data_IF_201931795795
#
_entry.id   IF_201931795795
#
_cell.length_a   1.000
_cell.length_b   1.000
_cell.length_c   1.000
_cell.angle_alpha   90.00
_cell.angle_beta   90.00
_cell.angle_gamma   90.00
#
_symmetry.space_group_name_H-M   'P 1'
#
loop_
_entity.id
_entity.type
_entity.pdbx_description
1 polymer ?
#
# COMPACT_ATOMS: atom_id res chain seq x y z
N UNK A 1 -3.91 3.74 -35.45
CA UNK A 1 -4.38 5.13 -35.08
C UNK A 1 -5.28 5.22 -33.70
N UNK A 2 -4.66 5.73 -32.63
CA UNK A 2 -5.09 6.26 -31.61
C UNK A 2 -5.89 7.39 -31.28
N UNK A 3 -6.80 7.78 -30.99
CA UNK A 3 -7.50 8.63 -30.84
C UNK A 3 -7.46 9.33 -29.49
N UNK A 4 -6.48 9.82 -29.31
CA UNK A 4 -6.35 10.42 -27.84
C UNK A 4 -7.68 11.56 -27.71
N UNK A 5 -8.55 11.80 -26.60
CA UNK A 5 -9.32 12.76 -26.16
C UNK A 5 -8.87 13.66 -25.98
N UNK A 6 -8.42 14.89 -26.40
CA UNK A 6 -8.51 15.91 -25.65
C UNK A 6 -9.26 16.66 -24.82
N UNK A 7 -8.92 16.53 -23.54
CA UNK A 7 -9.42 17.84 -22.76
C UNK A 7 -9.50 18.88 -22.94
N UNK A 8 -10.80 19.70 -22.63
CA UNK A 8 -11.27 20.99 -23.32
C UNK A 8 -10.16 21.71 -22.01
N UNK A 9 -9.83 22.50 -23.58
CA UNK A 9 -8.70 23.92 -23.23
C UNK A 9 -9.55 24.79 -21.65
N UNK A 10 -10.64 25.03 -21.96
CA UNK A 10 -11.56 25.65 -20.98
C UNK A 10 -11.91 25.57 -19.79
N UNK A 11 -11.43 24.12 -19.71
CA UNK A 11 -11.52 23.57 -17.90
C UNK A 11 -10.24 23.70 -17.29
N UNK A 12 -9.59 23.98 -17.78
CA UNK A 12 -7.64 24.78 -17.16
C UNK A 12 -7.88 26.27 -17.11
N UNK A 13 -8.76 26.89 -18.18
CA UNK A 13 -8.80 27.94 -18.05
C UNK A 13 -9.87 28.68 -16.62
N UNK A 14 -10.53 28.19 -16.26
CA UNK A 14 -11.71 28.04 -15.36
C UNK A 14 -11.28 28.21 -14.07
N UNK A 15 -9.99 26.88 -13.44
CA UNK A 15 -9.46 27.00 -12.47
C UNK A 15 -8.43 27.39 -12.15
N UNK A 16 -7.58 28.04 -13.31
CA UNK A 16 -7.03 29.36 -12.75
C UNK A 16 -7.52 30.13 -12.50
N UNK A 17 -8.40 30.86 -13.38
CA UNK A 17 -9.49 32.06 -12.40
C UNK A 17 -10.08 32.10 -11.29
N UNK A 18 -10.49 30.16 -11.10
CA UNK A 18 -10.58 30.71 -9.56
C UNK A 18 -9.67 30.76 -8.55
N UNK A 19 -8.03 30.54 -9.19
CA UNK A 19 -7.32 30.49 -8.14
C UNK A 19 -7.05 32.23 -8.37
N UNK A 20 -6.64 32.64 -9.28
CA UNK A 20 -6.14 33.89 -9.92
C UNK A 20 -6.86 35.02 -8.19
N UNK A 21 -8.59 34.36 -8.28
CA UNK A 21 -9.84 35.18 -7.82
C UNK A 21 -9.58 35.26 -6.52
N UNK A 22 -9.00 33.78 -5.89
CA UNK A 22 -8.61 33.64 -4.47
C UNK A 22 -7.37 34.22 -3.59
N UNK A 23 -6.37 34.66 -4.55
CA UNK A 23 -5.25 34.96 -4.42
C UNK A 23 -5.39 37.09 -4.37
N UNK A 24 -6.16 37.51 -4.82
CA UNK A 24 -6.64 38.74 -4.85
C UNK A 24 -7.46 38.74 -3.62
N UNK A 25 -8.33 38.04 -3.16
CA UNK A 25 -8.82 38.33 -1.80
C UNK A 25 -8.08 37.90 -0.85
N UNK A 26 -6.57 37.28 -0.77
CA UNK A 26 -5.80 37.18 0.34
C UNK A 26 -4.94 38.28 0.49
N UNK A 27 -4.65 38.91 -0.54
CA UNK A 27 -3.83 40.31 -0.90
C UNK A 27 -4.63 41.39 -0.36
N UNK A 28 -6.03 41.22 -0.70
CA UNK A 28 -6.95 42.57 -0.16
C UNK A 28 -7.24 42.56 1.17
N UNK A 29 -7.23 40.77 1.99
CA UNK A 29 -7.17 40.93 3.68
C UNK A 29 -5.66 41.18 4.14
N UNK A 30 -5.21 40.87 3.49
CA UNK A 30 -3.30 41.11 4.42
C UNK A 30 -3.34 42.77 3.70
N UNK A 31 -3.48 43.39 2.46
CA UNK A 31 -3.52 45.08 2.90
C UNK A 31 -4.32 45.71 3.79
N UNK A 32 -5.82 45.53 4.12
CA UNK A 32 -6.24 45.62 5.19
C UNK A 32 -5.16 45.42 6.62
N UNK A 33 -5.06 44.75 6.63
CA UNK A 33 -4.35 44.04 7.62
C UNK A 33 -3.14 45.34 8.02
N UNK A 34 -2.37 45.42 7.20
CA UNK A 34 -1.49 46.30 7.06
C UNK A 34 -1.77 48.02 7.31
N UNK A 35 -3.09 47.98 6.43
CA UNK A 35 -3.58 49.04 7.03
C UNK A 35 -4.25 49.69 8.51
N UNK A 36 -4.23 48.38 8.78
CA UNK A 36 -4.82 48.81 10.47
C UNK A 36 -3.77 48.91 11.16
N UNK A 37 -2.84 48.02 10.86
CA UNK A 37 -1.90 48.15 12.00
C UNK A 37 -0.83 49.09 11.86
N UNK A 38 -1.05 50.15 10.61
CA UNK A 38 -0.65 51.68 10.17
C UNK A 38 -0.97 52.70 10.87
N UNK A 39 -1.82 52.75 11.80
CA UNK A 39 -2.19 54.07 12.23
C UNK A 39 -2.50 53.85 13.62
N UNK A 40 -1.63 54.03 14.80
CA UNK A 40 -1.80 55.47 15.13
C UNK A 40 -0.93 55.55 16.69
N UNK A 41 0.11 54.44 16.45
CA UNK A 41 1.17 54.44 17.93
C UNK A 41 3.08 54.81 17.09
N UNK A 42 2.83 54.96 15.90
CA UNK A 42 4.35 54.37 15.38
C UNK A 42 4.94 56.07 15.55
N UNK A 43 4.44 57.50 15.79
CA UNK A 43 4.90 59.05 15.74
C UNK A 43 5.83 59.42 16.78
N UNK A 44 5.72 58.31 17.93
CA UNK A 44 6.70 58.13 19.04
C UNK A 44 8.27 58.14 19.54
N UNK A 45 8.36 57.48 18.47
CA UNK A 45 9.64 56.28 18.59
C UNK A 45 10.76 57.07 18.07
N UNK A 46 11.88 56.83 18.63
CA UNK A 46 13.55 57.59 18.41
C UNK A 46 14.11 57.23 17.38
N UNK A 47 14.35 57.86 15.81
CA UNK A 47 14.96 57.55 14.55
C UNK A 47 15.74 56.27 14.81
N UNK A 48 16.15 55.47 15.33
CA UNK A 48 16.49 54.44 15.27
C UNK A 48 15.72 53.43 15.21
N UNK A 49 14.57 53.47 16.27
CA UNK A 49 13.22 52.58 16.13
C UNK A 49 12.63 52.59 14.66
N UNK A 50 12.91 53.63 13.74
CA UNK A 50 11.96 53.39 12.49
C UNK A 50 13.23 52.88 11.16
N UNK A 51 13.93 53.03 11.40
CA UNK A 51 14.94 52.45 11.14
C UNK A 51 15.01 50.85 11.46
N UNK A 52 14.65 50.34 12.11
CA UNK A 52 14.47 49.06 12.51
C UNK A 52 13.14 48.04 12.40
N UNK A 53 12.48 48.98 12.32
CA UNK A 53 11.01 48.79 11.47
C UNK A 53 11.06 48.16 10.53
N UNK A 54 11.82 49.04 9.73
CA UNK A 54 11.96 49.09 7.79
C UNK A 54 12.65 48.07 7.71
N UNK A 55 13.99 47.72 8.60
CA UNK A 55 14.70 46.71 7.87
C UNK A 55 13.87 45.46 8.33
N UNK A 56 13.40 45.40 9.54
CA UNK A 56 12.29 43.93 9.45
C UNK A 56 11.28 43.80 8.74
N UNK A 57 10.64 44.98 8.06
CA UNK A 57 9.61 44.62 6.86
C UNK A 57 10.24 44.33 5.76
N UNK A 58 11.36 44.34 5.30
CA UNK A 58 12.48 44.01 4.30
C UNK A 58 12.83 42.92 4.48
N UNK A 59 13.19 42.35 5.93
CA UNK A 59 13.11 40.96 5.97
C UNK A 59 12.25 40.27 5.77
N UNK A 60 11.10 40.03 6.66
CA UNK A 60 9.88 39.79 6.36
C UNK A 60 9.61 39.69 4.24
N UNK A 61 9.36 40.07 4.46
CA UNK A 61 9.11 40.51 2.78
C UNK A 61 9.84 39.71 1.57
N UNK A 62 11.62 39.75 2.26
CA UNK A 62 12.10 38.68 1.48
C UNK A 62 12.40 37.51 1.81
N UNK A 63 11.78 36.64 3.02
CA UNK A 63 11.71 35.94 3.45
C UNK A 63 10.51 34.90 2.50
N UNK A 64 9.26 35.77 2.71
CA UNK A 64 8.27 35.74 2.29
C UNK A 64 8.13 35.44 0.20
N UNK A 65 8.71 36.10 -0.34
CA UNK A 65 9.80 36.51 -1.24
C UNK A 65 9.98 34.94 -1.90
N UNK A 66 11.28 34.66 -1.12
CA UNK A 66 12.12 33.45 -1.38
C UNK A 66 11.16 32.15 -1.31
N UNK A 67 10.13 32.02 0.17
CA UNK A 67 9.19 30.59 0.57
C UNK A 67 8.57 30.94 -0.76
N UNK A 68 8.00 32.03 -1.09
CA UNK A 68 6.90 31.96 -2.32
C UNK A 68 7.60 31.45 -3.55
N UNK A 69 8.23 31.60 -4.14
CA UNK A 69 9.22 31.29 -5.34
C UNK A 69 10.04 30.20 -4.79
N UNK A 70 10.91 29.55 -3.91
CA UNK A 70 11.01 28.21 -3.77
C UNK A 70 9.95 27.02 -3.73
N UNK A 71 8.40 27.36 -3.17
CA UNK A 71 7.63 26.63 -2.88
C UNK A 71 6.72 26.73 -4.67
N UNK A 72 7.14 27.40 -5.45
CA UNK A 72 6.57 27.25 -6.85
C UNK A 72 7.56 26.58 -7.51
N UNK A 73 8.91 26.99 -7.70
CA UNK A 73 9.82 25.75 -8.28
C UNK A 73 9.39 24.31 -7.71
N UNK A 74 9.86 24.38 -6.53
CA UNK A 74 9.30 23.24 -6.17
C UNK A 74 8.43 21.93 -6.48
N UNK A 75 7.51 22.69 -6.02
CA UNK A 75 5.65 21.74 -6.75
C UNK A 75 5.71 22.09 -8.20
N UNK A 76 6.19 22.76 -9.12
CA UNK A 76 6.61 22.75 -10.30
C UNK A 76 7.40 21.59 -10.84
N UNK A 77 8.96 21.26 -10.11
CA UNK A 77 9.33 20.37 -10.05
C UNK A 77 8.99 18.84 -9.69
N UNK A 78 7.98 18.55 -8.66
CA UNK A 78 7.31 17.67 -7.85
C UNK A 78 6.43 17.29 -9.40
N UNK A 79 5.78 18.80 -10.14
CA UNK A 79 4.82 17.72 -11.25
C UNK A 79 5.58 17.69 -12.18
N UNK A 80 6.63 17.98 -12.79
CA UNK A 80 6.95 17.64 -14.02
C UNK A 80 8.12 16.10 -13.21
N UNK A 81 8.39 16.25 -12.08
CA UNK A 81 8.84 14.61 -11.44
C UNK A 81 7.84 13.38 -11.63
N UNK A 82 6.67 13.71 -10.92
CA UNK A 82 5.34 13.07 -11.67
C UNK A 82 5.19 13.06 -12.69
N UNK A 83 5.01 14.07 -13.70
CA UNK A 83 4.58 13.79 -15.40
C UNK A 83 5.66 13.03 -16.15
N UNK A 84 6.81 13.06 -15.87
CA UNK A 84 8.14 12.56 -16.61
C UNK A 84 8.28 11.08 -16.50
N UNK A 85 7.97 10.81 -15.08
CA UNK A 85 8.04 9.31 -14.57
C UNK A 85 6.44 8.73 -15.11
N UNK A 86 5.52 8.90 -15.49
CA UNK A 86 4.69 8.55 -16.56
C UNK A 86 4.79 7.58 -17.71
N UNK A 87 6.02 7.95 -18.19
CA UNK A 87 6.35 7.11 -19.66
C UNK A 87 6.57 5.49 -19.09
N UNK A 88 5.27 5.10 -19.69
CA UNK A 88 4.98 3.54 -19.40
C UNK A 88 6.51 2.84 -18.47
N UNK A 89 6.83 2.65 -17.27
CA UNK A 89 7.58 1.59 -16.65
C UNK A 89 6.84 0.33 -16.71
N UNK A 90 7.01 -0.38 -17.73
CA UNK A 90 6.78 -1.92 -17.22
C UNK A 90 5.85 -2.60 -15.87
N UNK A 91 5.31 -3.70 -16.31
CA UNK A 91 4.78 -4.04 -14.75
C UNK A 91 5.90 -4.19 -14.21
N UNK A 92 5.87 -3.95 -12.79
CA UNK A 92 6.94 -3.95 -11.47
C UNK A 92 6.07 -4.84 -10.60
N UNK A 93 5.02 -5.24 -10.44
CA UNK A 93 4.43 -5.78 -9.27
C UNK A 93 3.10 -6.23 -9.67
N UNK A 94 3.15 -7.98 -10.11
CA UNK A 94 2.02 -8.71 -10.11
C UNK A 94 1.32 -9.17 -8.73
N UNK A 95 0.18 -8.46 -8.01
CA UNK A 95 -0.73 -9.02 -7.10
C UNK A 95 -1.81 -10.26 -7.50
N UNK A 96 -1.84 -11.43 -7.26
CA UNK A 96 -2.80 -12.55 -6.85
C UNK A 96 -3.65 -12.41 -5.94
N UNK A 97 -4.62 -13.40 -5.75
CA UNK A 97 -5.71 -14.12 -5.27
C UNK A 97 -6.21 -15.21 -5.31
N UNK A 98 -7.09 -15.70 -5.14
CA UNK A 98 -8.14 -16.93 -5.40
C UNK A 98 -9.11 -16.81 -4.05
N UNK A 99 -10.40 -17.11 -4.28
CA UNK A 99 -11.70 -17.45 -3.23
C UNK A 99 -12.56 -18.20 -4.49
N UNK A 100 -13.34 -19.15 -3.66
CA UNK A 100 -14.61 -19.76 -4.09
C UNK A 100 -15.94 -18.57 -4.10
N UNK A 101 -16.77 -18.58 -5.01
CA UNK A 101 -17.86 -17.62 -4.96
C UNK A 101 -18.62 -18.25 -3.42
N UNK A 102 -19.29 -17.43 -2.90
CA UNK A 102 -20.05 -17.28 -1.61
C UNK A 102 -20.67 -16.17 -1.09
N UNK A 103 -22.40 -16.67 -1.10
CA UNK A 103 -23.34 -15.69 -0.51
C UNK A 103 -22.55 -14.83 0.78
N UNK A 104 -22.02 -15.17 2.00
CA UNK A 104 -21.77 -14.46 3.09
C UNK A 104 -20.54 -13.67 3.05
N UNK A 105 -19.70 -13.99 1.63
CA UNK A 105 -18.56 -13.31 1.13
C UNK A 105 -18.85 -11.90 -0.11
N UNK A 106 -19.79 -12.02 -0.75
CA UNK A 106 -20.39 -11.38 -1.87
C UNK A 106 -19.53 -10.08 -1.69
N UNK A 107 -20.03 -9.65 -0.97
CA UNK A 107 -19.76 -7.96 -0.90
C UNK A 107 -17.98 -7.66 -0.09
N UNK A 108 -17.35 -8.40 0.19
CA UNK A 108 -16.28 -8.52 0.10
C UNK A 108 -15.18 -8.77 -0.60
N UNK A 109 -15.83 -9.68 -1.59
CA UNK A 109 -15.22 -10.27 -3.12
C UNK A 109 -15.30 -9.21 -4.02
N UNK A 110 -16.64 -8.83 -4.10
CA UNK A 110 -16.91 -7.52 -4.48
C UNK A 110 -16.26 -6.20 -4.25
N UNK A 111 -15.45 -5.55 -3.38
CA UNK A 111 -14.75 -4.92 -2.81
C UNK A 111 -13.36 -5.02 -3.90
N UNK A 112 -13.23 -5.76 -3.28
CA UNK A 112 -11.68 -6.50 -3.68
C UNK A 112 -11.30 -6.39 -4.82
N UNK A 113 -12.42 -7.32 -5.74
CA UNK A 113 -12.36 -7.05 -7.54
C UNK A 113 -12.57 -5.75 -7.73
N UNK A 114 -12.83 -4.73 -7.25
CA UNK A 114 -13.37 -3.20 -7.91
C UNK A 114 -12.56 -2.28 -7.36
N UNK A 115 -11.67 -2.31 -5.78
CA UNK A 115 -10.68 -1.19 -5.55
C UNK A 115 -9.50 -1.80 -5.79
N UNK A 116 -8.87 -2.74 -5.89
CA UNK A 116 -7.74 -3.71 -6.27
C UNK A 116 -7.25 -2.63 -7.67
N UNK A 117 -8.37 -2.28 -8.54
CA UNK A 117 -8.27 -2.11 -10.35
C UNK A 117 -7.61 -0.41 -9.48
N UNK A 118 -7.87 -0.05 -8.39
CA UNK A 118 -7.64 1.67 -8.13
C UNK A 118 -6.17 1.45 -7.59
N UNK A 119 -5.41 1.00 -7.36
CA UNK A 119 -3.75 0.76 -7.07
C UNK A 119 -3.13 0.62 -8.26
N UNK A 120 -3.26 1.20 -9.33
CA UNK A 120 -2.35 1.74 -9.78
C UNK A 120 -1.95 1.22 -11.28
N UNK A 121 -2.20 1.76 -12.28
CA UNK A 121 -1.63 0.61 -13.81
C UNK A 121 -0.55 -0.38 -14.27
N UNK A 122 0.39 0.13 -13.11
CA UNK A 122 1.55 -0.60 -13.26
C UNK A 122 1.75 -2.24 -12.22
N UNK A 123 0.54 -2.09 -11.74
CA UNK A 123 0.31 -3.30 -10.87
C UNK A 123 -0.69 -4.33 -11.82
N UNK A 124 -0.29 -5.60 -11.94
CA UNK A 124 -0.89 -6.57 -12.84
C UNK A 124 -1.96 -7.30 -11.57
N UNK A 125 -3.11 -7.15 -11.83
CA UNK A 125 -4.35 -8.02 -10.77
C UNK A 125 -4.17 -9.28 -11.44
N UNK A 126 -4.21 -10.75 -10.46
CA UNK A 126 -4.84 -11.91 -11.35
C UNK A 126 -5.37 -12.74 -10.36
N UNK A 127 -7.20 -13.10 -10.87
CA UNK A 127 -7.59 -14.44 -9.89
C UNK A 127 -6.85 -15.81 -10.37
N UNK A 128 -6.91 -16.24 -9.34
CA UNK A 128 -7.18 -18.06 -9.60
C UNK A 128 -8.54 -18.72 -9.00
N UNK A 129 -9.27 -18.66 -10.41
CA UNK A 129 -10.14 -19.58 -9.97
C UNK A 129 -10.54 -20.93 -11.74
N UNK A 130 -11.65 -21.68 -11.17
CA UNK A 130 -12.13 -22.22 -11.79
C UNK A 130 -13.44 -22.44 -12.14
N UNK A 131 -14.28 -21.32 -12.01
CA UNK A 131 -15.64 -20.83 -11.53
C UNK A 131 -15.61 -19.83 -13.04
N UNK A 132 -16.42 -20.30 -13.75
CA UNK A 132 -16.70 -19.26 -15.25
C UNK A 132 -17.29 -18.26 -15.01
N UNK A 133 -18.09 -17.50 -14.42
CA UNK A 133 -18.99 -16.53 -13.86
C UNK A 133 -17.79 -15.76 -13.14
N UNK A 134 -17.46 -15.82 -12.38
CA UNK A 134 -15.91 -14.99 -11.53
C UNK A 134 -15.05 -14.93 -12.39
N UNK A 135 -14.86 -15.49 -13.23
CA UNK A 135 -13.21 -15.48 -14.10
C UNK A 135 -14.09 -14.43 -15.08
N UNK A 136 -15.32 -14.37 -15.54
CA UNK A 136 -15.86 -13.34 -16.88
C UNK A 136 -16.09 -12.10 -16.08
N UNK A 137 -16.12 -11.74 -14.48
CA UNK A 137 -16.59 -11.10 -13.79
C UNK A 137 -14.98 -10.23 -13.82
N UNK A 138 -13.97 -11.52 -13.59
CA UNK A 138 -12.64 -10.89 -13.08
C UNK A 138 -12.19 -9.92 -14.14
N UNK A 139 -12.48 -10.62 -15.72
CA UNK A 139 -11.61 -9.88 -17.02
C UNK A 139 -12.50 -8.84 -17.75
N UNK A 140 -13.93 -8.87 -16.79
CA UNK A 140 -14.52 -7.23 -16.96
C UNK A 140 -13.68 -6.32 -16.39
N UNK A 141 -13.26 -6.51 -15.40
CA UNK A 141 -12.99 -5.61 -14.73
C UNK A 141 -10.99 -5.43 -14.84
N UNK A 142 -10.90 -5.92 -15.71
CA UNK A 142 -9.11 -6.03 -16.57
C UNK A 142 -8.49 -6.69 -15.49
N UNK A 143 -8.74 -7.35 -14.44
CA UNK A 143 -8.02 -8.83 -14.13
C UNK A 143 -7.63 -9.23 -15.21
N UNK A 144 -6.29 -10.40 -14.98
CA UNK A 144 -6.15 -11.18 -15.51
C UNK A 144 -6.76 -12.58 -15.14
N UNK A 145 -6.91 -13.77 -15.54
CA UNK A 145 -7.30 -15.00 -14.77
C UNK A 145 -6.82 -16.47 -15.21
N UNK A 146 -6.37 -17.12 -14.11
CA UNK A 146 -5.45 -17.98 -14.39
C UNK A 146 -6.16 -19.44 -13.41
N UNK A 147 -6.44 -20.72 -14.25
CA UNK A 147 -6.62 -21.57 -13.73
C UNK A 147 -6.23 -22.39 -12.17
N UNK A 148 -7.04 -22.64 -11.28
CA UNK A 148 -5.77 -23.45 -9.89
C UNK A 148 -5.85 -25.11 -10.88
N UNK A 149 -5.04 -24.90 -10.76
CA UNK A 149 -3.84 -26.53 -11.65
C UNK A 149 -3.79 -26.80 -10.48
N UNK A 150 -3.60 -27.29 -9.53
CA UNK A 150 -2.78 -27.65 -8.33
C UNK A 150 -3.09 -27.56 -6.78
N UNK A 151 -3.94 -28.42 -6.68
CA UNK A 151 -4.86 -28.56 -5.10
C UNK A 151 -4.35 -29.77 -3.85
N UNK A 152 -4.67 -29.64 -3.27
CA UNK A 152 -4.40 -30.02 -2.19
C UNK A 152 -5.79 -30.27 -0.94
N UNK A 153 -5.56 -31.05 -0.17
CA UNK A 153 -6.44 -30.36 1.29
C UNK A 153 -8.04 -30.71 1.11
N UNK A 154 -8.51 -31.62 0.18
CA UNK A 154 -9.98 -31.51 -0.41
C UNK A 154 -9.84 -30.33 -1.69
N UNK A 155 -9.15 -30.15 -2.34
CA UNK A 155 -9.41 -29.42 -3.48
C UNK A 155 -9.36 -28.13 -3.33
N UNK A 156 -8.00 -27.61 -2.33
CA UNK A 156 -8.15 -26.37 -1.85
C UNK A 156 -6.62 -25.37 -2.74
N UNK A 157 -6.35 -24.79 -3.51
CA UNK A 157 -5.30 -24.27 -4.04
C UNK A 157 -4.26 -24.14 -3.49
N UNK A 158 -3.05 -24.97 -4.07
CA UNK A 158 -1.91 -24.54 -3.36
C UNK A 158 -0.71 -23.77 -3.76
N UNK A 159 -0.42 -23.10 -2.61
CA UNK A 159 0.04 -21.77 -2.58
C UNK A 159 1.10 -21.38 -3.67
N UNK A 160 2.19 -22.28 -3.44
CA UNK A 160 3.51 -22.12 -4.43
C UNK A 160 3.29 -22.48 -5.82
N UNK A 161 2.18 -23.15 -5.94
CA UNK A 161 1.82 -23.19 -7.63
C UNK A 161 1.67 -21.94 -7.86
N UNK A 162 0.69 -21.33 -7.45
CA UNK A 162 0.23 -19.76 -8.12
C UNK A 162 1.24 -18.96 -8.01
N UNK A 163 2.13 -18.90 -7.18
CA UNK A 163 3.23 -17.80 -7.02
C UNK A 163 4.28 -18.42 -8.32
N UNK A 164 4.62 -20.17 -8.85
CA UNK A 164 5.25 -19.85 -10.04
C UNK A 164 4.49 -20.00 -11.53
N UNK A 165 3.45 -20.17 -10.78
CA UNK A 165 2.40 -19.94 -11.88
C UNK A 165 2.28 -17.82 -12.69
N UNK A 166 2.51 -17.20 -11.77
CA UNK A 166 2.51 -15.72 -11.81
C UNK A 166 4.00 -15.25 -12.26
N UNK A 167 4.48 -15.86 -11.78
CA UNK A 167 6.11 -15.93 -12.25
C UNK A 167 6.43 -16.01 -13.74
N UNK A 168 5.87 -17.18 -14.37
CA UNK A 168 5.53 -17.44 -15.62
C UNK A 168 5.47 -17.17 -16.39
N UNK A 169 4.02 -16.56 -16.09
CA UNK A 169 3.39 -15.71 -16.72
C UNK A 169 3.02 -14.02 -17.21
N UNK A 170 3.51 -13.64 -15.78
CA UNK A 170 3.32 -12.76 -15.41
C UNK A 170 4.79 -11.51 -14.99
N UNK A 171 5.93 -11.51 -15.53
CA UNK A 171 7.03 -10.97 -15.62
C UNK A 171 7.09 -9.73 -14.74
N UNK A 172 7.32 -9.62 -13.49
CA UNK A 172 7.20 -8.55 -12.78
C UNK A 172 8.84 -8.74 -11.71
N UNK A 173 9.14 -7.60 -10.69
CA UNK A 173 10.08 -7.29 -9.80
C UNK A 173 9.30 -7.96 -8.96
N UNK A 174 8.02 -7.63 -8.38
CA UNK A 174 7.31 -8.53 -7.40
C UNK A 174 6.04 -9.01 -7.80
N UNK A 175 6.08 -9.97 -6.61
CA UNK A 175 4.91 -10.87 -7.03
C UNK A 175 3.96 -11.28 -5.14
N UNK A 176 3.11 -11.31 -4.92
CA UNK A 176 2.03 -11.17 -4.36
C UNK A 176 0.91 -11.90 -4.27
N UNK A 177 0.67 -12.32 -2.97
CA UNK A 177 -0.28 -13.01 -3.00
C UNK A 177 -1.16 -12.11 -1.48
N UNK A 178 -2.06 -11.90 -1.52
CA UNK A 178 -3.45 -12.17 -0.54
C UNK A 178 -4.26 -12.28 -0.42
N UNK A 179 -4.81 -12.59 1.24
CA UNK A 179 -6.22 -13.20 0.96
C UNK A 179 -7.50 -12.11 0.36
N UNK A 180 -8.79 -13.02 -0.46
CA UNK A 180 -9.62 -11.97 -0.72
C UNK A 180 -9.90 -10.87 -0.05
N UNK A 181 -10.23 -10.89 1.09
CA UNK A 181 -10.93 -10.16 1.83
C UNK A 181 -9.82 -9.10 2.39
N UNK A 182 -8.66 -8.78 2.04
CA UNK A 182 -7.59 -7.87 1.91
C UNK A 182 -7.80 -7.00 1.00
N UNK A 183 -7.55 -5.34 2.20
CA UNK A 183 -7.93 -3.87 0.88
C UNK A 183 -7.01 -3.46 1.25
N UNK A 184 -6.06 -2.56 0.22
CA UNK A 184 -5.17 -1.80 0.23
C UNK A 184 -5.10 -0.82 -0.31
N UNK A 185 -4.23 0.19 -0.14
CA UNK A 185 -4.63 1.60 -0.43
C UNK A 185 -3.38 2.17 -1.73
N UNK A 186 -2.41 3.19 -1.32
CA UNK A 186 -1.54 3.98 -2.16
C UNK A 186 -0.61 3.43 -1.89
N UNK A 187 -0.55 3.43 -0.22
CA UNK A 187 0.43 2.85 0.50
C UNK A 187 1.76 1.87 0.27
N UNK A 188 0.50 1.07 -0.52
CA UNK A 188 1.53 -0.45 -0.71
C UNK A 188 2.26 -0.46 -1.79
N UNK A 189 1.93 0.90 -2.87
CA UNK A 189 3.05 0.96 -4.19
C UNK A 189 4.04 1.37 -3.73
N UNK A 190 3.67 3.11 -2.77
CA UNK A 190 5.03 3.90 -2.10
C UNK A 190 5.59 2.73 -1.35
N UNK A 191 5.28 2.01 -0.13
CA UNK A 191 6.03 0.96 -0.04
C UNK A 191 7.01 -0.04 -0.50
N UNK A 192 6.30 -0.63 -1.48
CA UNK A 192 6.98 -1.52 -2.52
C UNK A 192 8.19 -1.00 -3.40
N UNK A 193 7.76 0.14 -3.85
CA UNK A 193 8.70 1.03 -4.59
C UNK A 193 9.61 1.22 -3.81
N UNK A 194 9.59 1.89 -2.37
CA UNK A 194 10.48 2.34 -1.85
C UNK A 194 11.59 1.42 -1.35
N UNK A 195 11.02 -0.32 -0.99
CA UNK A 195 12.12 -1.42 -1.15
C UNK A 195 12.78 -1.56 -2.12
N UNK A 196 12.32 -1.50 -2.97
CA UNK A 196 12.80 -1.69 -4.34
C UNK A 196 14.14 -1.20 -5.45
N UNK A 197 14.17 0.09 -4.10
CA UNK A 197 15.47 1.05 -4.43
C UNK A 197 16.93 0.53 -3.50
N UNK A 198 16.45 -0.71 -2.73
CA UNK A 198 17.48 -1.12 -1.50
C UNK A 198 17.83 -2.49 -2.45
N UNK A 199 18.00 -2.59 -3.51
CA UNK A 199 18.40 -3.83 -4.74
C UNK A 199 19.24 -4.44 -3.17
N UNK A 200 20.14 -4.11 -3.02
CA UNK A 200 21.57 -4.60 -2.55
C UNK A 200 21.06 -5.56 -1.03
N UNK A 201 19.62 -5.53 -0.44
CA UNK A 201 19.57 -6.01 0.63
C UNK A 201 19.07 -7.44 0.35
N UNK A 202 18.83 -7.73 -0.83
CA UNK A 202 17.99 -9.02 -0.67
C UNK A 202 18.54 -9.77 -2.59
N UNK A 203 19.83 -9.17 -3.19
CA UNK A 203 19.88 -9.61 -4.29
C UNK A 203 20.31 -11.54 -4.49
N UNK A 204 20.90 -11.98 -3.08
CA UNK A 204 21.78 -13.23 -3.12
C UNK A 204 20.15 -14.30 -2.49
N UNK A 205 19.19 -13.89 -2.17
CA UNK A 205 18.91 -14.82 -1.38
C UNK A 205 17.07 -14.50 -1.49
N UNK A 206 17.23 -13.56 -2.52
CA UNK A 206 15.28 -12.89 -2.49
C UNK A 206 14.66 -12.17 -1.22
N UNK A 207 13.68 -11.72 -0.97
CA UNK A 207 12.85 -11.09 -0.21
C UNK A 207 11.65 -11.66 0.18
N UNK A 208 10.82 -11.55 1.25
CA UNK A 208 9.77 -11.64 2.06
C UNK A 208 9.15 -10.72 2.54
N UNK A 209 8.06 -9.56 1.43
CA UNK A 209 7.59 -8.92 2.29
C UNK A 209 6.25 -9.13 3.18
N UNK A 210 6.13 -9.35 4.29
CA UNK A 210 4.50 -9.26 4.80
C UNK A 210 4.00 -8.31 6.32
N UNK A 211 3.38 -8.15 6.80
CA UNK A 211 2.99 -7.39 8.01
C UNK A 211 1.22 -7.66 8.51
N UNK A 212 1.13 -6.90 9.57
CA UNK A 212 0.14 -7.38 9.70
C UNK A 212 -1.07 -6.38 8.99
N UNK A 213 -2.25 -7.02 9.43
CA UNK A 213 -3.77 -6.43 9.21
C UNK A 213 -4.50 -5.56 10.22
N UNK A 214 -5.40 -4.24 9.77
CA UNK A 214 -6.31 -3.91 10.39
C UNK A 214 -7.41 -4.67 10.07
N UNK A 215 -8.24 -5.23 11.07
CA UNK A 215 -9.61 -5.91 11.48
C UNK A 215 -10.76 -5.07 11.32
N UNK A 216 -11.81 -4.74 10.39
CA UNK A 216 -12.42 -3.73 10.08
C UNK A 216 -13.60 -4.49 10.03
N UNK A 217 -14.99 -4.83 10.97
CA UNK A 217 -16.26 -5.41 10.92
C UNK A 217 -16.74 -4.61 9.64
N UNK A 218 -16.95 -5.38 8.78
CA UNK A 218 -17.84 -4.90 7.20
C UNK A 218 -18.90 -5.11 7.06
N UNK A 219 -20.03 -5.09 8.10
CA UNK A 219 -21.33 -6.09 7.92
C UNK A 219 -22.28 -4.98 7.20
N UNK A 220 -21.77 -3.39 7.88
CA UNK A 220 -22.60 -2.15 7.20
C UNK A 220 -22.00 -0.71 7.11
N UNK A 221 -20.73 -1.62 6.08
CA UNK A 221 -19.53 -0.91 5.54
C UNK A 221 -19.66 -0.92 4.11
N UNK A 222 -19.70 0.67 3.23
CA UNK A 222 -19.28 0.99 1.82
C UNK A 222 -18.02 1.46 1.81
N UNK A 223 -17.15 0.84 0.62
CA UNK A 223 -16.25 1.75 0.23
C UNK A 223 -15.75 1.47 -1.29
N UNK A 224 -16.13 3.01 -1.31
CA UNK A 224 -16.13 3.02 -2.73
C UNK A 224 -14.86 3.63 -3.70
N UNK A 225 -13.87 3.73 -3.03
CA UNK A 225 -12.41 4.06 -3.18
C UNK A 225 -11.61 3.87 -2.31
N UNK A 226 -10.19 3.20 -2.67
CA UNK A 226 -9.00 2.87 -1.58
C UNK A 226 -8.51 4.53 -0.81
N UNK A 227 -8.85 5.64 -1.54
CA UNK A 227 -8.40 6.76 -0.63
C UNK A 227 -9.16 6.96 0.27
N UNK A 228 -10.25 5.78 0.67
CA UNK A 228 -11.11 6.16 2.03
C UNK A 228 -10.60 5.02 3.14
N UNK A 229 -9.63 4.43 2.66
CA UNK A 229 -8.93 2.74 3.39
C UNK A 229 -8.76 3.64 5.09
N UNK A 230 -7.50 4.67 4.77
CA UNK A 230 -7.52 5.01 6.03
C UNK A 230 -8.48 5.33 7.17
N UNK A 231 -9.47 5.89 6.72
CA UNK A 231 -11.18 6.23 7.54
C UNK A 231 -11.81 5.55 7.80
N UNK A 232 -11.52 3.80 7.10
CA UNK A 232 -12.42 2.76 7.14
C UNK A 232 -11.54 2.01 8.34
N UNK A 233 -10.12 1.84 8.17
CA UNK A 233 -9.24 1.41 9.23
C UNK A 233 -8.84 1.93 10.40
N UNK A 234 -9.64 3.60 10.78
CA UNK A 234 -9.52 4.04 12.09
C UNK A 234 -10.20 3.42 13.06
N UNK A 235 -11.58 2.95 12.22
CA UNK A 235 -12.84 1.80 13.21
C UNK A 235 -12.18 0.27 13.51
N UNK A 236 -11.19 -0.04 12.79
CA UNK A 236 -10.57 -1.26 12.95
C UNK A 236 -9.52 -1.62 14.43
N UNK A 237 -9.05 -2.85 14.82
CA UNK A 237 -7.95 -2.92 15.30
C UNK A 237 -7.05 -3.78 14.69
N UNK A 238 -5.26 -3.33 14.90
CA UNK A 238 -4.44 -4.28 14.14
C UNK A 238 -4.28 -5.50 14.78
N UNK A 239 -4.31 -6.20 13.56
CA UNK A 239 -4.45 -7.49 14.23
C UNK A 239 -3.33 -8.11 14.81
N UNK A 240 -3.63 -9.32 15.43
CA UNK A 240 -2.79 -10.09 15.89
C UNK A 240 -1.49 -10.47 14.95
N UNK A 241 0.01 -10.47 15.72
CA UNK A 241 1.49 -10.70 15.35
C UNK A 241 1.31 -11.89 14.82
N UNK A 242 0.23 -12.92 14.64
CA UNK A 242 0.35 -14.48 14.05
C UNK A 242 -0.62 -14.58 12.95
N UNK A 243 -1.16 -13.20 12.54
CA UNK A 243 -2.17 -13.09 11.02
C UNK A 243 -1.63 -12.58 10.15
N UNK A 244 -0.81 -13.01 8.99
CA UNK A 244 -0.54 -12.45 8.12
C UNK A 244 -1.39 -12.78 6.86
N UNK A 245 -1.94 -12.00 6.10
CA UNK A 245 -2.79 -11.75 5.45
C UNK A 245 -2.48 -11.62 3.88
N UNK A 246 -0.89 -11.48 3.98
CA UNK A 246 -0.54 -10.73 2.41
C UNK A 246 0.95 -10.93 1.94
N UNK A 247 1.72 -11.59 1.27
CA UNK A 247 2.74 -11.92 1.22
C UNK A 247 3.53 -11.70 -0.28
N UNK A 248 4.64 -10.62 0.00
CA UNK A 248 5.00 -10.20 -1.13
C UNK A 248 6.89 -10.83 -1.54
N UNK A 249 7.25 -11.52 -2.47
CA UNK A 249 8.25 -12.11 -2.71
C UNK A 249 9.02 -11.07 -4.00
N UNK A 250 10.35 -11.15 -4.22
CA UNK A 250 11.06 -11.52 -5.40
C UNK A 250 11.32 -12.73 -6.55
N UNK A 251 11.56 -12.58 -7.16
CA UNK A 251 11.99 -13.93 -8.38
C UNK A 251 12.60 -14.82 -7.90
N UNK A 252 13.76 -14.53 -6.47
CA UNK A 252 14.39 -15.31 -6.27
C UNK A 252 14.05 -15.67 -5.01
N UNK A 253 12.94 -15.84 -4.38
CA UNK A 253 12.71 -16.18 -3.25
C UNK A 253 12.52 -17.98 -3.43
N UNK A 254 12.84 -18.87 -2.87
CA UNK A 254 12.97 -20.09 -3.20
C UNK A 254 10.96 -20.95 -3.10
N UNK A 255 10.36 -20.83 -4.12
CA UNK A 255 9.40 -20.84 -4.43
C UNK A 255 9.06 -22.89 -4.33
N UNK A 256 9.94 -23.45 -5.21
CA UNK A 256 10.52 -24.36 -5.51
C UNK A 256 10.40 -25.18 -4.67
N UNK A 257 10.98 -24.89 -3.55
CA UNK A 257 11.38 -26.12 -2.56
C UNK A 257 10.37 -25.89 -1.27
N UNK A 258 9.40 -24.57 -1.71
CA UNK A 258 7.89 -24.27 -0.60
C UNK A 258 7.50 -26.04 -0.76
N UNK A 259 6.57 -25.98 0.63
CA UNK A 259 5.98 -27.34 0.76
C UNK A 259 4.75 -26.61 0.34
N UNK A 260 3.53 -28.23 -0.22
CA UNK A 260 2.23 -27.62 -0.77
C UNK A 260 1.25 -27.92 0.39
N UNK A 261 1.31 -26.56 0.91
CA UNK A 261 0.56 -25.53 1.72
C UNK A 261 -0.59 -25.34 0.58
N UNK A 262 -1.80 -25.12 1.26
CA UNK A 262 -2.88 -24.80 0.62
C UNK A 262 -3.47 -22.94 1.33
N UNK A 263 -3.78 -22.68 0.77
CA UNK A 263 -4.23 -21.25 1.26
C UNK A 263 -5.83 -21.46 1.77
N UNK A 264 -6.49 -20.00 2.44
CA UNK A 264 -7.72 -20.56 3.13
C UNK A 264 -7.84 -21.57 4.47
N UNK A 265 -6.82 -21.97 4.56
CA UNK A 265 -6.25 -22.68 6.12
C UNK A 265 -5.36 -22.27 7.27
N UNK A 266 -5.47 -22.69 8.43
CA UNK A 266 -4.22 -22.14 8.93
C UNK A 266 -2.99 -22.39 8.99
N UNK A 267 -2.32 -21.46 9.48
CA UNK A 267 -0.26 -22.15 9.32
C UNK A 267 0.34 -21.67 8.10
N UNK A 268 -0.19 -21.60 7.32
CA UNK A 268 1.22 -21.08 5.70
C UNK A 268 1.23 -19.61 6.04
N UNK A 269 0.38 -18.62 6.66
CA UNK A 269 0.82 -17.52 6.96
C UNK A 269 1.92 -17.38 7.65
N UNK A 270 1.68 -18.48 8.97
CA UNK A 270 3.07 -18.43 9.49
C UNK A 270 4.31 -19.22 9.24
N UNK A 271 4.06 -20.28 8.65
CA UNK A 271 5.05 -20.84 8.14
C UNK A 271 5.91 -20.46 6.30
N UNK A 272 5.41 -19.20 5.99
CA UNK A 272 6.08 -18.53 4.62
C UNK A 272 7.06 -17.80 5.38
N UNK A 273 7.24 -17.21 6.71
CA UNK A 273 7.93 -16.53 7.55
C UNK A 273 8.80 -17.56 8.21
N UNK A 274 9.07 -18.77 8.72
CA UNK A 274 9.73 -19.94 9.09
C UNK A 274 10.89 -20.37 7.77
N UNK A 275 9.98 -20.50 6.42
CA UNK A 275 10.56 -20.63 5.33
C UNK A 275 11.60 -19.55 4.89
N UNK A 276 11.68 -18.22 4.67
CA UNK A 276 11.91 -16.82 4.43
C UNK A 276 13.49 -17.05 5.47
N UNK A 277 13.04 -17.71 7.06
CA UNK A 277 14.14 -17.26 7.72
C UNK A 277 15.28 -18.81 7.24
N UNK A 278 14.68 -19.96 7.53
CA UNK A 278 15.29 -21.02 6.85
C UNK A 278 16.17 -20.63 5.99
N UNK A 279 15.60 -19.96 4.72
CA UNK A 279 16.35 -19.75 3.37
C UNK A 279 17.09 -18.66 3.08
N UNK A 280 17.17 -17.75 4.43
CA UNK A 280 17.85 -16.72 4.27
C UNK A 280 17.64 -15.43 3.87
N UNK A 281 15.87 -15.62 3.26
CA UNK A 281 15.49 -14.17 2.34
C UNK A 281 15.68 -12.93 3.23
N UNK A 282 15.82 -11.71 2.90
CA UNK A 282 15.22 -10.40 3.13
C UNK A 282 13.83 -10.42 4.22
N UNK A 283 13.47 -10.60 4.96
CA UNK A 283 12.47 -10.67 5.58
C UNK A 283 12.12 -9.17 5.97
N UNK A 284 10.79 -8.36 5.39
CA UNK A 284 10.74 -6.94 6.20
C UNK A 284 8.99 -6.98 6.55
N UNK A 285 9.18 -6.88 7.75
CA UNK A 285 7.41 -6.44 8.45
C UNK A 285 7.09 -4.84 8.00
N UNK A 286 5.78 -5.05 6.97
CA UNK A 286 5.20 -3.55 6.54
C UNK A 286 3.94 -2.96 7.28
N UNK A 287 3.69 -3.76 8.66
CA UNK A 287 2.77 -2.93 9.49
C UNK A 287 2.21 -1.45 9.14
N UNK A 288 4.24 -0.73 9.77
CA UNK A 288 3.66 0.45 9.74
C UNK A 288 4.08 1.31 9.00
N UNK A 289 3.82 1.19 7.00
CA UNK A 289 4.05 1.45 6.29
C UNK A 289 2.74 1.00 5.22
N UNK A 290 2.37 -0.55 5.29
CA UNK A 290 1.37 -0.63 4.73
C UNK A 290 0.40 -1.01 5.18
N UNK A 291 -0.84 -0.05 4.72
CA UNK A 291 -2.26 0.18 4.91
C UNK A 291 -3.02 -1.17 4.07
N UNK A 292 -3.18 -2.58 5.34
CA UNK A 292 -3.51 -3.71 4.85
C UNK A 292 -5.28 -3.65 5.66
N UNK A 293 -6.39 -3.40 5.02
CA UNK A 293 -7.27 -3.47 5.76
C UNK A 293 -8.43 -4.77 5.37
N UNK A 294 -8.31 -5.56 6.56
CA UNK A 294 -9.25 -6.95 6.78
C UNK A 294 -10.44 -6.67 6.34
N UNK A 295 -11.22 -7.21 5.56
CA UNK A 295 -13.16 -7.00 5.57
C UNK A 295 -13.66 -8.07 6.86
N UNK A 296 -13.64 -7.82 8.55
CA UNK A 296 -14.21 -8.78 8.73
C UNK A 296 -15.62 -9.27 8.54
N UNK A 297 -15.87 -10.38 7.93
CA UNK A 297 -17.40 -11.01 8.10
C UNK A 297 -18.06 -11.09 9.02
N UNK A 298 -19.21 -11.87 9.43
CA UNK A 298 -19.81 -13.14 10.65
C UNK A 298 -19.15 -13.69 10.79
N UNK A 299 -18.12 -14.37 9.85
CA UNK A 299 -17.03 -15.73 10.17
C UNK A 299 -16.36 -15.34 10.74
N UNK A 300 -16.00 -13.83 11.58
CA UNK A 300 -14.82 -13.92 12.10
C UNK A 300 -13.72 -13.91 11.31
N UNK A 301 -12.80 -13.14 12.28
CA UNK A 301 -11.00 -13.71 11.98
C UNK A 301 -10.46 -14.34 12.18
N UNK A 302 -10.71 -15.28 12.33
CA UNK A 302 -10.30 -17.06 12.85
C UNK A 302 -11.11 -18.11 11.71
N UNK A 303 -12.13 -17.90 10.91
CA UNK A 303 -12.99 -18.73 9.87
C UNK A 303 -11.91 -19.79 9.73
N UNK A 304 -11.13 -19.58 9.16
CA UNK A 304 -9.94 -20.83 8.47
C UNK A 304 -10.09 -22.04 9.57
N UNK A 305 -9.90 -21.56 11.03
CA UNK A 305 -9.26 -22.68 11.78
C UNK A 305 -10.84 -23.30 12.44
N UNK A 306 -11.95 -23.21 11.79
CA UNK A 306 -13.05 -23.42 12.02
C UNK A 306 -13.69 -24.86 10.99
N UNK A 307 -12.91 -24.65 9.44
CA UNK A 307 -12.74 -25.09 7.95
C UNK A 307 -12.96 -26.39 7.97
N UNK A 308 -13.37 -27.40 7.08
CA UNK A 308 -12.89 -28.82 6.88
C UNK A 308 -12.04 -28.74 6.37
N UNK A 309 -10.48 -29.62 7.09
CA UNK A 309 -9.49 -29.71 6.27
C UNK A 309 -8.86 -28.54 7.27
N UNK A 310 -9.11 -27.96 8.47
CA UNK A 310 -8.15 -26.53 9.08
C UNK A 310 -6.94 -26.89 9.17
N UNK A 311 -6.77 -28.09 9.95
CA UNK A 311 -5.21 -28.56 10.06
C UNK A 311 -4.54 -28.99 9.10
N UNK A 312 -5.28 -28.92 7.53
CA UNK A 312 -4.42 -29.51 6.86
C UNK A 312 -2.35 -29.54 6.96
N UNK A 313 -2.25 -27.80 6.86
CA UNK A 313 -1.38 -27.32 6.51
C UNK A 313 -0.21 -27.55 7.94
N UNK A 314 -0.95 -27.80 9.25
CA UNK A 314 -0.14 -27.95 10.84
C UNK A 314 0.61 -29.08 10.48
N UNK A 315 0.21 -30.09 9.66
CA UNK A 315 0.97 -31.60 9.72
C UNK A 315 2.42 -31.30 9.09
N UNK A 316 2.77 -29.86 8.53
CA UNK A 316 4.08 -30.06 7.63
C UNK A 316 4.83 -29.25 8.80
N UNK A 317 4.57 -28.40 9.73
CA UNK A 317 5.14 -27.48 10.39
C UNK A 317 5.46 -28.61 12.06
N UNK A 318 6.70 -28.50 12.37
CA UNK A 318 7.13 -28.99 13.78
C UNK A 318 6.17 -27.97 14.74
N UNK A 319 5.71 -27.94 15.71
CA UNK A 319 5.03 -27.32 16.46
C UNK A 319 5.72 -26.30 17.29
N UNK A 320 7.15 -26.86 17.76
CA UNK A 320 8.17 -25.63 18.28
C UNK A 320 8.45 -24.61 17.59
N UNK A 321 8.14 -25.09 15.99
CA UNK A 321 8.84 -23.37 15.41
C UNK A 321 7.70 -22.59 15.29
N UNK A 322 6.25 -22.21 15.56
CA UNK A 322 5.16 -21.93 15.14
C UNK A 322 5.78 -20.37 15.48
N UNK A 323 5.97 -20.19 16.87
CA UNK A 323 6.49 -19.21 17.26
C UNK A 323 7.35 -18.19 16.64
N UNK A 324 8.44 -18.99 15.54
CA UNK A 324 9.26 -18.06 14.37
C UNK A 324 8.12 -17.82 13.46
N UNK A 325 7.12 -17.96 13.14
CA UNK A 325 7.06 -17.64 11.64
C UNK A 325 5.63 -16.26 12.33
N UNK A 326 5.90 -15.69 13.30
CA UNK A 326 5.17 -14.19 14.22
C UNK A 326 5.87 -13.40 13.29
N UNK A 327 5.10 -12.32 12.86
CA UNK A 327 5.29 -11.03 12.70
C UNK A 327 6.69 -10.67 13.11
N UNK A 328 6.19 -10.43 14.30
CA UNK A 328 7.91 -9.83 15.26
C UNK A 328 9.28 -10.44 15.12
N UNK A 329 9.13 -11.42 14.66
CA UNK A 329 10.14 -12.59 14.44
C UNK A 329 11.09 -11.76 13.23
N UNK A 330 10.43 -11.19 12.30
CA UNK A 330 11.02 -10.35 11.11
C UNK A 330 11.95 -9.37 11.40
N UNK A 331 13.44 -9.33 11.22
CA UNK A 331 14.25 -8.62 11.59
C UNK A 331 14.57 -7.15 11.15
N UNK A 332 13.68 -6.98 10.15
CA UNK A 332 13.84 -5.44 9.18
C UNK A 332 12.02 -4.96 9.65
N UNK A 333 11.59 -3.89 9.62
CA UNK A 333 10.47 -2.92 9.32
C UNK A 333 10.55 -1.69 8.19
N UNK A 334 9.30 -1.44 8.33
CA UNK A 334 9.03 -0.06 7.33
C UNK A 334 8.54 0.51 8.14
N UNK A 335 8.87 1.75 8.14
CA UNK A 335 8.29 3.02 9.16
C UNK A 335 8.67 4.51 8.23
N UNK A 336 7.12 5.38 8.31
CA UNK A 336 6.99 6.44 7.90
C UNK A 336 8.36 7.29 8.43
N UNK A 337 8.95 8.39 7.92
CA UNK A 337 10.12 9.48 8.52
C UNK A 337 9.08 10.65 8.77
N UNK A 338 9.85 11.59 9.50
CA UNK A 338 9.20 12.93 9.43
C UNK A 338 8.34 13.49 8.06
N UNK A 339 9.23 13.18 6.62
CA UNK A 339 9.18 13.71 5.34
C UNK A 339 8.15 12.79 4.63
N UNK A 340 7.43 11.90 5.60
CA UNK A 340 6.71 10.55 4.31
C UNK A 340 7.30 9.94 3.62
N UNK A 341 8.79 9.73 3.46
CA UNK A 341 9.50 8.76 2.99
C UNK A 341 9.77 7.55 4.34
N UNK A 342 9.59 6.43 2.98
CA UNK A 342 9.85 5.36 3.70
C UNK A 342 11.35 4.79 4.33
N UNK A 343 11.17 4.50 5.31
CA UNK A 343 12.93 3.59 6.05
C UNK A 343 12.83 2.57 6.18
N UNK A 344 13.80 1.76 5.87
CA UNK A 344 13.75 0.20 5.92
C UNK A 344 14.70 0.18 7.55
N UNK A 345 14.33 -0.31 8.59
CA UNK A 345 14.95 0.10 10.23
C UNK A 345 15.39 -1.30 10.63
N UNK A 346 16.14 -2.18 11.16
CA UNK A 346 16.05 -3.10 11.67
C UNK A 346 16.33 -2.86 13.10
N UNK A 347 15.00 -4.02 13.65
CA UNK A 347 14.34 -3.92 15.18
C UNK A 347 14.91 -5.40 15.32
N UNK A 348 15.08 -5.46 17.05
CA UNK A 348 15.72 -6.23 18.55
C UNK A 348 14.44 -7.41 17.85
N UNK A 349 14.62 -9.13 17.64
CA UNK A 349 13.82 -9.80 17.74
C UNK A 349 13.55 -10.37 19.00
N UNK A 350 12.70 -10.79 19.46
CA UNK A 350 12.42 -12.00 21.02
C UNK A 350 13.62 -12.90 20.42
N UNK A 351 14.17 -13.41 21.89
CA UNK A 351 14.79 -14.77 21.65
C UNK A 351 14.30 -15.79 21.27
N UNK A 352 12.82 -15.98 21.36
CA UNK A 352 11.62 -17.32 20.80
C UNK A 352 11.87 -17.34 19.51
N UNK A 353 12.51 -16.10 18.37
CA UNK A 353 12.48 -16.14 17.22
C UNK A 353 13.88 -16.99 16.49
N UNK A 354 14.55 -17.54 17.54
CA UNK A 354 16.02 -17.89 16.99
C UNK A 354 15.56 -19.37 17.42
#
# INVERSE_FOLDING_TARGET
MSLEKRVPRKKKEWRNRILLRRSKRIFSLISSLVKMLAIKHIFNYSHRLKIFAVLLMILIVGIIYLNMNMFSENVNLIHLYKVTKQKHQGQFCTIFTSWTTRKDKAIVHNNTLHLWTQLGPDIQLVLFTNESILAQEALALGWKVLPILHVACGNLPVLKSMFLDVQRNFPSKVYGYANSDILFDSTLNTTLRSILKHEQFYQNHGFLITGRRTNVNFHNLTVKSIRNLSKVASKGSLARIWGEDYFFTGTNFPWSTFPNMVIGRVAFDNYIIIFGNINKACMIDTTMSILAVHQTTSDGNLASSKRPNAKCNTKLIKPQKYRQGYTDCIPLETRYDFQGIVQIIKRTTPPLCH
#
